data_IF_045091600923
#
_entry.id   IF_045091600923
#
_cell.length_a   1.000
_cell.length_b   1.000
_cell.length_c   1.000
_cell.angle_alpha   90.00
_cell.angle_beta   90.00
_cell.angle_gamma   90.00
#
_symmetry.space_group_name_H-M   'P 1'
#
loop_
_entity.id
_entity.type
_entity.pdbx_description
1 polymer ?
#
# COMPACT_ATOMS: atom_id res chain seq x y z
N UNK A 1 14.34 16.41 -0.50
CA UNK A 1 13.04 16.43 -0.42
C UNK A 1 12.66 16.23 1.65
N UNK A 2 11.78 17.13 1.82
CA UNK A 2 11.24 17.23 3.34
C UNK A 2 10.21 16.37 3.54
N UNK A 3 9.97 15.15 4.39
CA UNK A 3 8.76 14.38 3.98
C UNK A 3 7.73 14.83 5.18
N UNK A 4 8.09 15.68 5.86
CA UNK A 4 6.63 16.65 6.94
C UNK A 4 6.18 17.55 5.34
N UNK A 5 6.96 17.84 4.76
CA UNK A 5 6.28 18.91 3.58
C UNK A 5 5.39 18.19 2.36
N UNK A 6 5.95 16.87 2.28
CA UNK A 6 5.44 16.03 1.39
C UNK A 6 3.85 15.60 1.77
N UNK A 7 3.61 15.62 3.47
CA UNK A 7 2.51 15.56 4.04
C UNK A 7 1.38 16.74 3.53
N UNK A 8 1.98 18.09 4.04
CA UNK A 8 1.25 18.99 3.92
C UNK A 8 0.90 19.57 2.74
N UNK A 9 1.46 18.73 1.88
CA UNK A 9 1.63 19.33 0.43
C UNK A 9 0.73 17.95 -0.56
N UNK A 10 1.10 17.26 -0.28
CA UNK A 10 0.04 15.80 -0.56
C UNK A 10 -1.29 16.50 -1.33
N UNK A 11 -1.21 15.93 -2.93
CA UNK A 11 -2.36 15.82 -3.31
C UNK A 11 -3.97 14.99 -2.74
N UNK A 12 -4.95 15.23 -2.83
CA UNK A 12 -6.09 14.64 -2.36
C UNK A 12 -5.89 13.01 -2.84
N UNK A 13 -5.96 11.53 -2.66
CA UNK A 13 -6.01 10.44 -3.51
C UNK A 13 -6.65 10.39 -5.01
N UNK A 14 -7.68 11.31 -5.11
CA UNK A 14 -8.08 11.25 -6.13
C UNK A 14 -7.55 12.34 -7.50
N UNK A 15 -6.57 12.98 -6.82
CA UNK A 15 -6.20 13.80 -8.36
C UNK A 15 -4.41 13.39 -8.28
N UNK A 16 -4.52 11.84 -7.70
CA UNK A 16 -2.71 11.77 -8.03
C UNK A 16 -3.62 10.48 -8.89
N UNK A 17 -2.79 10.66 -10.90
CA UNK A 17 -2.91 9.50 -11.69
C UNK A 17 -1.91 8.49 -11.71
N UNK A 18 -0.88 9.36 -10.96
CA UNK A 18 0.21 8.24 -10.84
C UNK A 18 1.37 8.87 -9.90
N UNK A 19 1.72 7.82 -8.90
CA UNK A 19 2.57 8.37 -7.89
C UNK A 19 3.76 8.11 -8.48
N UNK A 20 4.96 9.40 -8.39
CA UNK A 20 5.93 9.35 -8.49
C UNK A 20 6.81 8.80 -7.21
N UNK A 21 7.99 8.12 -7.58
CA UNK A 21 8.68 7.32 -6.72
C UNK A 21 10.31 8.48 -6.43
N UNK A 22 10.39 8.22 -5.12
CA UNK A 22 11.42 9.11 -4.67
C UNK A 22 12.55 8.16 -4.09
N UNK A 23 13.87 8.48 -3.78
CA UNK A 23 15.12 7.66 -2.64
C UNK A 23 14.67 8.39 -1.67
N UNK A 24 14.54 8.16 -0.53
CA UNK A 24 14.62 8.27 0.98
C UNK A 24 14.90 7.15 1.96
N UNK A 25 15.98 6.59 1.40
CA UNK A 25 16.69 5.09 2.25
C UNK A 25 16.63 5.26 3.74
N UNK A 26 16.85 6.30 4.22
CA UNK A 26 16.22 6.53 5.98
C UNK A 26 14.76 6.59 6.45
N UNK A 27 13.87 6.21 5.72
CA UNK A 27 12.44 6.33 5.89
C UNK A 27 11.73 5.06 4.98
N UNK A 28 13.00 3.87 4.70
CA UNK A 28 12.46 2.91 4.57
C UNK A 28 13.12 1.51 5.32
N UNK A 29 12.73 0.82 5.76
CA UNK A 29 12.74 -0.25 6.46
C UNK A 29 13.60 -1.29 5.05
N UNK A 30 14.92 -2.00 5.19
CA UNK A 30 15.30 -3.13 4.90
C UNK A 30 14.07 -4.24 4.87
N UNK A 31 13.87 -4.87 3.63
CA UNK A 31 13.17 -5.80 3.36
C UNK A 31 11.75 -5.45 2.81
N UNK A 32 11.76 -4.02 2.13
CA UNK A 32 10.24 -3.32 1.95
C UNK A 32 10.70 -2.84 0.47
N UNK A 33 10.44 -2.94 -0.67
CA UNK A 33 10.75 -3.00 -2.04
C UNK A 33 10.24 -1.00 -2.18
N UNK A 34 9.29 -0.66 -1.82
CA UNK A 34 8.75 0.47 -2.40
C UNK A 34 7.51 0.81 -0.52
N UNK A 35 7.56 2.12 -0.69
CA UNK A 35 6.45 2.49 0.41
C UNK A 35 5.49 3.97 0.06
N UNK A 36 4.18 3.46 -0.05
CA UNK A 36 3.39 4.80 -0.45
C UNK A 36 2.93 5.46 0.43
N UNK A 37 3.69 6.64 0.47
CA UNK A 37 3.73 7.71 1.19
C UNK A 37 3.03 9.13 0.67
N UNK A 38 1.77 9.38 1.04
CA UNK A 38 0.73 10.61 0.82
C UNK A 38 0.66 11.09 -0.77
N UNK A 39 0.58 10.03 -1.59
CA UNK A 39 0.67 10.06 -2.81
C UNK A 39 1.92 9.99 -3.52
N UNK A 40 3.73 9.39 -2.83
CA UNK A 40 4.37 9.09 -3.19
C UNK A 40 5.30 7.72 -3.12
N UNK A 41 5.98 7.27 -4.16
CA UNK A 41 6.55 5.87 -3.90
C UNK A 41 7.83 6.31 -2.76
N UNK A 42 8.34 5.99 -1.75
CA UNK A 42 9.61 6.17 -0.70
C UNK A 42 10.47 5.07 -1.26
N UNK A 43 11.50 4.45 -2.00
CA UNK A 43 12.69 3.90 -2.03
C UNK A 43 13.78 3.82 -1.26
N UNK A 44 14.56 3.18 -1.70
CA UNK A 44 15.88 3.06 -0.83
C UNK A 44 17.12 3.69 -1.76
N UNK A 45 16.64 3.84 -3.24
CA UNK A 45 18.25 4.25 -3.70
C UNK A 45 17.18 5.37 -5.01
N UNK A 46 18.05 6.35 -5.60
CA UNK A 46 17.66 6.95 -6.61
C UNK A 46 17.65 5.87 -8.34
N UNK A 47 18.20 4.88 -7.96
CA UNK A 47 18.35 3.84 -8.89
C UNK A 47 16.67 2.78 -8.91
N UNK A 48 16.40 2.90 -8.26
CA UNK A 48 15.15 2.16 -7.79
C UNK A 48 13.73 2.77 -7.86
N UNK A 49 13.90 4.49 -7.81
CA UNK A 49 13.09 5.33 -7.58
C UNK A 49 12.41 5.67 -9.18
N UNK A 50 13.90 5.82 -9.99
CA UNK A 50 13.82 5.66 -11.65
C UNK A 50 12.80 4.41 -12.28
N UNK A 51 13.64 3.11 -11.80
CA UNK A 51 12.61 2.17 -12.32
C UNK A 51 11.40 2.00 -11.64
N UNK A 52 10.97 2.49 -11.45
CA UNK A 52 9.28 2.87 -10.63
C UNK A 52 8.60 4.23 -11.09
N UNK A 53 9.62 5.40 -11.58
CA UNK A 53 9.35 6.12 -12.62
C UNK A 53 9.27 5.66 -14.63
N UNK A 54 9.89 5.04 -14.54
CA UNK A 54 10.09 4.65 -15.96
C UNK A 54 9.29 3.35 -16.32
N UNK A 55 9.27 2.44 -15.44
CA UNK A 55 8.42 0.92 -15.86
C UNK A 55 7.49 0.96 -14.86
N UNK A 56 5.97 0.65 -15.27
CA UNK A 56 4.90 0.39 -14.85
C UNK A 56 5.36 -1.14 -14.42
N UNK A 57 5.28 -1.76 -13.50
CA UNK A 57 5.55 -3.43 -13.47
C UNK A 57 4.68 -3.75 -11.85
N UNK A 58 4.97 -5.06 -12.09
CA UNK A 58 4.22 -5.12 -10.48
C UNK A 58 4.05 -4.56 -9.21
N UNK A 59 5.33 -4.03 -8.82
CA UNK A 59 6.09 -3.36 -7.69
C UNK A 59 5.33 -2.14 -7.79
N UNK A 60 5.33 -1.16 -9.29
CA UNK A 60 4.41 -0.39 -9.12
C UNK A 60 2.92 -0.25 -8.68
N UNK A 61 2.53 -1.27 -9.60
CA UNK A 61 1.22 -1.86 -9.51
C UNK A 61 0.77 -1.84 -8.02
N UNK A 62 1.27 -2.65 -7.53
CA UNK A 62 0.95 -2.69 -6.12
C UNK A 62 0.97 -1.60 -5.06
N UNK A 63 2.15 -0.33 -5.36
CA UNK A 63 1.93 0.85 -4.72
C UNK A 63 0.52 1.63 -5.09
N UNK A 64 0.48 1.40 -6.57
CA UNK A 64 -0.79 2.35 -7.15
C UNK A 64 -2.46 1.68 -6.65
N UNK A 65 -2.32 0.55 -6.02
CA UNK A 65 -3.46 -0.48 -5.42
C UNK A 65 -3.73 0.71 -4.04
N UNK A 66 -2.33 1.11 -3.57
CA UNK A 66 -3.07 1.54 -2.19
C UNK A 66 -3.43 3.02 -2.51
N UNK A 67 -3.16 3.77 -3.26
CA UNK A 67 -3.26 4.87 -4.14
C UNK A 67 -5.11 4.82 -4.35
N UNK A 68 -5.57 4.02 -4.72
CA UNK A 68 -7.10 4.00 -5.15
C UNK A 68 -7.74 3.08 -4.31
N UNK A 69 -7.03 2.14 -3.31
CA UNK A 69 -7.67 2.02 -1.57
C UNK A 69 -7.63 3.52 -0.86
N UNK A 70 -6.52 4.08 -1.05
CA UNK A 70 -6.83 5.43 -0.61
C UNK A 70 -8.28 6.80 -1.24
N UNK A 71 -8.45 6.13 -2.31
CA UNK A 71 -9.81 6.85 -2.34
C UNK A 71 -10.72 6.51 -2.19
N UNK A 72 -10.47 5.26 -2.01
CA UNK A 72 -11.87 4.42 -1.60
C UNK A 72 -12.09 4.57 -0.11
N UNK A 73 -11.17 4.90 0.44
CA UNK A 73 -11.51 5.59 1.79
C UNK A 73 -11.79 6.80 2.06
N UNK A 74 -12.80 7.56 1.55
CA UNK A 74 -13.25 8.34 1.55
C UNK A 74 -12.13 9.74 1.00
N UNK A 75 -11.17 9.41 0.23
CA UNK A 75 -10.46 9.76 -1.02
C UNK A 75 -9.18 10.84 -0.21
N UNK A 76 -9.36 10.49 1.28
CA UNK A 76 -8.72 10.64 2.26
C UNK A 76 -7.42 9.42 2.65
N UNK A 77 -6.01 10.75 2.84
CA UNK A 77 -4.57 9.69 3.19
C UNK A 77 -4.36 9.30 4.65
N UNK A 78 -5.34 10.22 5.25
CA UNK A 78 -5.31 10.38 7.00
C UNK A 78 -6.15 9.02 7.30
N UNK A 79 -7.65 8.82 6.64
CA UNK A 79 -8.20 8.18 6.96
C UNK A 79 -7.67 6.80 6.10
N UNK A 80 -7.05 6.51 5.41
CA UNK A 80 -6.48 5.28 4.83
C UNK A 80 -5.37 4.85 5.93
N UNK A 81 -4.76 5.36 6.85
CA UNK A 81 -3.64 5.30 7.00
C UNK A 81 -3.81 5.24 8.59
N UNK A 82 -4.79 5.54 9.39
CA UNK A 82 -5.86 5.21 10.24
C UNK A 82 -6.34 3.50 10.35
N UNK A 83 -7.04 3.51 9.29
CA UNK A 83 -7.74 1.94 8.92
C UNK A 83 -6.70 1.23 8.69
N UNK A 84 -5.29 1.57 7.92
CA UNK A 84 -4.26 0.65 7.72
C UNK A 84 -3.19 0.42 9.19
N UNK A 85 -3.15 1.36 10.21
CA UNK A 85 -2.71 1.49 11.17
C UNK A 85 -3.68 0.36 12.05
N UNK A 86 -4.83 0.56 12.18
CA UNK A 86 -5.58 -0.21 12.99
C UNK A 86 -5.51 -1.83 12.25
N UNK A 87 -5.73 -2.12 11.19
CA UNK A 87 -5.59 -3.31 10.99
C UNK A 87 -4.47 -3.67 10.93
N UNK A 88 -3.71 -3.34 11.23
CA UNK A 88 -1.88 -3.67 11.30
C UNK A 88 -1.89 -4.27 12.74
N UNK A 89 -2.51 -3.20 13.34
CA UNK A 89 -2.38 -3.83 15.21
C UNK A 89 -2.99 -4.71 15.53
N UNK A 90 -4.49 -4.66 15.03
CA UNK A 90 -5.08 -5.95 15.17
C UNK A 90 -4.41 -7.31 14.55
N UNK A 91 -4.17 -7.20 13.98
CA UNK A 91 -3.24 -8.55 13.08
C UNK A 91 -2.06 -8.86 13.49
N UNK A 92 -1.47 -7.69 14.67
CA UNK A 92 0.00 -8.40 14.87
C UNK A 92 -0.22 -8.99 16.29
N UNK A 93 -1.37 -8.98 16.86
CA UNK A 93 -1.56 -9.84 17.85
C UNK A 93 -1.14 -11.59 17.61
N UNK A 94 -1.26 -12.05 15.93
CA UNK A 94 -0.87 -13.07 15.74
C UNK A 94 0.81 -13.21 14.97
N UNK A 95 1.85 -12.45 15.58
CA UNK A 95 2.86 -12.30 15.90
C UNK A 95 4.01 -13.56 16.04
N UNK A 96 3.40 -14.10 17.01
CA UNK A 96 3.89 -15.39 17.33
C UNK A 96 3.43 -16.42 16.49
N UNK A 97 2.54 -16.51 15.75
CA UNK A 97 2.35 -17.48 14.97
C UNK A 97 2.84 -16.98 13.31
N UNK A 98 3.06 -16.09 12.82
CA UNK A 98 3.83 -15.22 11.63
C UNK A 98 4.26 -14.37 12.00
N UNK A 99 5.77 -14.25 11.69
CA UNK A 99 6.22 -13.07 11.56
C UNK A 99 6.00 -11.68 10.78
N UNK A 100 6.18 -10.23 11.17
CA UNK A 100 5.09 -9.61 10.31
C UNK A 100 3.75 -9.39 9.96
N UNK A 101 2.93 -10.24 10.81
CA UNK A 101 1.45 -10.51 10.88
C UNK A 101 0.66 -9.37 10.63
N UNK A 102 1.29 -8.04 11.07
CA UNK A 102 0.44 -6.94 10.90
C UNK A 102 0.57 -6.37 9.73
N UNK A 103 1.70 -6.69 8.55
CA UNK A 103 1.33 -6.67 7.27
C UNK A 103 1.08 -7.76 6.53
N UNK A 104 1.42 -8.75 6.75
CA UNK A 104 0.86 -9.87 6.09
C UNK A 104 -0.80 -10.77 5.88
N UNK A 105 -0.91 -9.62 7.01
CA UNK A 105 -2.74 -10.39 7.19
C UNK A 105 -3.06 -8.93 6.97
N UNK A 106 -2.52 -7.78 6.52
CA UNK A 106 -3.61 -6.54 6.30
C UNK A 106 -4.23 -6.70 5.54
N UNK A 107 -5.36 -6.47 5.59
CA UNK A 107 -6.85 -6.77 4.26
C UNK A 107 -5.92 -5.50 3.51
N UNK A 108 -5.70 -4.73 3.71
CA UNK A 108 -5.11 -3.41 2.20
C UNK A 108 -3.85 -4.33 1.65
N UNK A 109 -3.18 -4.87 2.01
CA UNK A 109 -1.46 -5.72 1.66
C UNK A 109 -1.97 -7.25 1.24
N UNK A 110 -3.55 -7.38 1.89
CA UNK A 110 -3.76 -8.73 1.09
C UNK A 110 -4.39 -8.65 -0.80
N UNK A 111 -5.13 -7.29 -0.60
CA UNK A 111 -5.73 -6.71 -1.95
C UNK A 111 -4.56 -6.24 -2.92
N UNK A 112 -3.77 -5.44 -2.22
CA UNK A 112 -2.64 -5.39 -3.18
C UNK A 112 -1.52 -6.14 -3.47
N UNK A 113 -1.47 -7.70 -2.92
CA UNK A 113 -0.91 -8.70 -3.31
C UNK A 113 -1.18 -9.72 -4.13
N UNK A 114 -2.63 -9.45 -4.21
CA UNK A 114 -3.05 -10.34 -4.82
C UNK A 114 -3.56 -10.34 -6.28
N UNK A 115 -3.34 -8.70 -6.73
CA UNK A 115 -4.03 -8.24 -7.97
C UNK A 115 -2.32 -7.55 -8.37
N UNK A 116 -1.26 -7.40 -7.50
CA UNK A 116 0.18 -6.68 -7.94
C UNK A 116 0.21 -7.45 -9.23
N UNK A 117 0.50 -8.61 -9.67
CA UNK A 117 0.65 -9.30 -11.38
C UNK A 117 -0.39 -8.63 -12.72
N UNK A 118 -1.73 -8.52 -12.34
CA UNK A 118 -2.54 -7.42 -12.64
C UNK A 118 -2.24 -6.46 -13.00
N UNK A 119 -1.90 -5.82 -13.80
CA UNK A 119 -1.28 -4.61 -14.70
C UNK A 119 -2.93 -4.28 -15.05
N UNK A 120 -3.55 -4.28 -15.61
CA UNK A 120 -4.92 -4.00 -15.91
C UNK A 120 -6.44 -3.77 -14.48
N UNK A 121 -5.83 -4.18 -13.32
CA UNK A 121 -6.80 -4.16 -12.11
C UNK A 121 -7.47 -3.09 -11.89
N UNK A 122 -6.46 -1.54 -12.62
CA UNK A 122 -7.05 -0.65 -12.15
C UNK A 122 -7.48 0.12 -13.76
N UNK A 123 -7.65 -0.21 -14.50
CA UNK A 123 -8.20 0.52 -15.77
C UNK A 123 -9.55 0.89 -15.50
N UNK A 124 -10.53 0.00 -14.75
CA UNK A 124 -11.99 0.80 -14.38
C UNK A 124 -12.43 0.77 -13.20
N UNK A 125 -11.17 1.55 -12.29
CA UNK A 125 -11.72 1.32 -10.76
C UNK A 125 -11.38 3.19 -10.42
N UNK A 126 -11.75 4.30 -11.02
CA UNK A 126 -11.29 5.48 -11.01
C UNK A 126 -11.79 5.80 -9.85
N UNK A 127 -12.55 5.21 -8.91
CA UNK A 127 -13.45 5.51 -7.98
C UNK A 127 -12.60 5.15 -7.02
N UNK A 128 -11.85 4.13 -6.79
CA UNK A 128 -10.71 3.47 -5.99
C UNK A 128 -11.15 1.68 -6.10
N UNK A 129 -10.78 0.80 -4.88
CA UNK A 129 -10.95 -0.30 -4.92
C UNK A 129 -11.06 -0.68 -3.75
N UNK A 130 -11.63 -2.08 -3.61
CA UNK A 130 -12.91 -2.52 -2.48
C UNK A 130 -12.28 -3.63 -2.16
N UNK A 131 -11.84 -4.27 -2.59
CA UNK A 131 -11.78 -5.73 -2.32
C UNK A 131 -10.83 -6.23 -0.80
N UNK A 132 -10.37 -5.32 -0.29
CA UNK A 132 -9.69 -5.38 0.60
C UNK A 132 -11.00 -5.65 2.06
N UNK A 133 -11.91 -4.90 1.73
CA UNK A 133 -13.33 -4.95 2.87
C UNK A 133 -13.52 -6.44 2.33
N UNK A 134 -13.04 -7.46 1.84
CA UNK A 134 -13.66 -8.78 1.79
C UNK A 134 -12.89 -9.58 2.84
N UNK A 135 -11.64 -9.07 2.47
CA UNK A 135 -10.45 -9.52 3.30
C UNK A 135 -10.62 -8.59 4.90
N UNK A 136 -11.05 -7.60 5.24
CA UNK A 136 -11.64 -7.01 6.57
C UNK A 136 -12.54 -7.74 7.42
N UNK A 137 -13.42 -8.19 6.71
CA UNK A 137 -14.17 -9.25 7.15
C UNK A 137 -14.29 -10.49 7.84
N UNK A 138 -12.98 -11.11 7.09
CA UNK A 138 -12.51 -12.52 6.92
C UNK A 138 -11.54 -12.24 8.58
N UNK A 139 -11.93 -13.46 9.20
CA UNK A 139 -11.31 -13.52 10.58
C UNK A 139 -9.70 -13.78 10.46
N UNK A 140 -8.82 -13.60 11.49
CA UNK A 140 -7.28 -13.33 11.08
C UNK A 140 -6.90 -14.43 11.03
N UNK A 141 -7.82 -16.02 11.44
CA UNK A 141 -7.45 -17.26 11.11
C UNK A 141 -7.30 -17.73 9.83
N UNK A 142 -8.39 -17.24 9.13
CA UNK A 142 -8.75 -17.01 7.38
C UNK A 142 -7.76 -16.52 7.14
N UNK A 143 -7.83 -15.47 7.44
CA UNK A 143 -6.42 -14.62 6.17
C UNK A 143 -5.22 -14.94 6.60
N UNK A 144 -4.60 -15.81 7.42
CA UNK A 144 -3.41 -16.68 7.85
C UNK A 144 -3.20 -17.97 7.22
N UNK A 145 -4.58 -18.66 6.98
CA UNK A 145 -4.59 -19.68 6.15
C UNK A 145 -4.67 -19.00 4.64
N UNK A 146 -4.99 -18.48 4.24
CA UNK A 146 -5.24 -17.35 2.91
C UNK A 146 -3.69 -16.90 2.22
N UNK A 147 -2.85 -16.73 3.13
CA UNK A 147 -1.75 -16.07 3.34
C UNK A 147 -0.50 -17.46 2.83
N UNK A 148 -0.78 -18.88 3.71
CA UNK A 148 0.18 -19.53 3.40
C UNK A 148 -0.21 -20.93 3.11
N UNK A 149 -1.21 -20.94 1.52
CA UNK A 149 -1.60 -21.39 0.59
C UNK A 149 -0.58 -21.29 -0.06
#
# INVERSE_FOLDING_TARGET
MNIVLMMFRAPRPCRTDDMRAVAMPRWIRKGYDGLTFFGTIITHSEKDAEVFNQRFGPLKNHEMIHLYQARSTHNSWLLFYLRYGWYWLCASRYRKRLKNAGYRLNPFEMEAYAHMNDLHYLDDKSEGVYEWRKFAQMPLSERYLHYTK
#
